data_IF_153503160119
#
_entry.id   IF_153503160119
#
_cell.length_a   1.000
_cell.length_b   1.000
_cell.length_c   1.000
_cell.angle_alpha   90.00
_cell.angle_beta   90.00
_cell.angle_gamma   90.00
#
_symmetry.space_group_name_H-M   'P 1'
#
loop_
_entity.id
_entity.type
_entity.pdbx_description
1 polymer ?
#
# COMPACT_ATOMS: atom_id res chain seq x y z
N UNK A 1 -7.44 -28.56 35.95
CA UNK A 1 -8.76 -28.50 36.30
C UNK A 1 -9.08 -30.32 36.97
N UNK A 2 -8.76 -29.90 38.13
CA UNK A 2 -8.61 -31.51 39.47
C UNK A 2 -9.81 -32.52 38.78
N UNK A 3 -9.76 -33.64 38.09
CA UNK A 3 -11.18 -34.33 38.46
C UNK A 3 -10.86 -35.26 39.50
N UNK A 4 -11.99 -35.34 40.34
CA UNK A 4 -12.10 -35.93 41.14
C UNK A 4 -13.21 -37.01 40.71
N UNK A 5 -13.71 -37.48 39.71
CA UNK A 5 -14.39 -38.35 39.77
C UNK A 5 -13.51 -39.88 39.16
N UNK A 6 -14.39 -41.14 39.44
CA UNK A 6 -13.04 -42.31 39.92
C UNK A 6 -13.10 -42.64 38.71
N UNK A 7 -12.00 -43.75 37.98
CA UNK A 7 -11.81 -43.61 36.87
C UNK A 7 -12.83 -45.03 36.30
N UNK A 8 -12.79 -44.99 35.08
CA UNK A 8 -13.87 -46.44 35.09
C UNK A 8 -13.14 -47.75 35.48
N UNK A 9 -12.19 -47.80 35.64
CA UNK A 9 -11.38 -49.06 36.08
C UNK A 9 -11.60 -49.52 37.49
N UNK A 10 -12.12 -48.02 38.12
CA UNK A 10 -12.18 -48.50 39.44
C UNK A 10 -13.59 -48.79 40.29
N UNK A 11 -13.81 -47.82 39.12
CA UNK A 11 -15.81 -48.56 39.21
C UNK A 11 -16.08 -49.52 38.63
N UNK A 12 -15.96 -50.29 37.26
CA UNK A 12 -16.04 -51.35 37.39
C UNK A 12 -15.86 -52.50 38.41
N UNK A 13 -15.05 -52.27 39.85
CA UNK A 13 -14.31 -52.77 40.40
C UNK A 13 -16.34 -53.20 41.04
N UNK A 14 -16.29 -52.26 41.23
CA UNK A 14 -17.94 -52.32 42.19
C UNK A 14 -18.93 -53.03 41.89
N UNK A 15 -18.73 -52.84 39.81
CA UNK A 15 -19.93 -53.83 39.85
C UNK A 15 -19.53 -55.24 39.02
N UNK A 16 -19.26 -56.07 39.38
CA UNK A 16 -19.25 -57.78 39.16
C UNK A 16 -20.45 -58.44 39.53
N UNK A 17 -20.22 -59.70 39.44
CA UNK A 17 -20.95 -60.24 39.44
C UNK A 17 -21.00 -60.47 41.28
N UNK A 18 -22.44 -60.72 41.63
CA UNK A 18 -22.56 -60.85 42.59
C UNK A 18 -21.73 -59.89 44.03
N UNK A 19 -21.58 -58.78 43.67
CA UNK A 19 -21.22 -57.38 44.26
C UNK A 19 -22.55 -56.80 44.51
N UNK A 20 -22.27 -55.99 45.63
CA UNK A 20 -23.66 -54.98 46.51
C UNK A 20 -22.99 -53.60 46.01
N UNK A 21 -23.77 -52.84 44.99
CA UNK A 21 -22.42 -51.33 44.39
C UNK A 21 -23.86 -50.68 45.36
N UNK A 22 -23.37 -49.71 46.38
CA UNK A 22 -23.78 -48.88 47.16
C UNK A 22 -24.46 -47.92 46.69
N UNK A 23 -25.32 -46.73 46.92
CA UNK A 23 -25.64 -45.22 46.72
C UNK A 23 -24.46 -44.52 46.00
N UNK A 24 -23.39 -44.32 46.56
CA UNK A 24 -22.44 -43.51 46.58
C UNK A 24 -21.84 -44.16 45.35
N UNK A 25 -21.61 -45.34 44.45
CA UNK A 25 -21.10 -46.43 43.53
C UNK A 25 -22.00 -45.84 42.15
N UNK A 26 -23.46 -46.03 42.75
CA UNK A 26 -24.52 -45.45 41.51
C UNK A 26 -24.34 -44.10 41.10
N UNK A 27 -23.96 -43.26 42.09
CA UNK A 27 -23.72 -41.69 42.37
C UNK A 27 -22.21 -41.53 41.40
N UNK A 28 -21.28 -42.21 41.49
CA UNK A 28 -19.52 -41.77 40.76
C UNK A 28 -20.20 -42.31 39.33
N UNK A 29 -21.36 -43.29 39.38
CA UNK A 29 -21.10 -43.62 37.96
C UNK A 29 -22.11 -42.99 37.32
N UNK A 30 -23.41 -42.24 37.10
CA UNK A 30 -23.70 -41.31 36.82
C UNK A 30 -23.13 -40.20 36.55
N UNK A 31 -22.48 -39.29 37.14
CA UNK A 31 -21.72 -38.44 37.29
C UNK A 31 -20.54 -38.53 36.76
N UNK A 32 -19.33 -39.85 36.77
CA UNK A 32 -18.75 -39.58 35.82
C UNK A 32 -18.59 -39.91 34.57
N UNK A 33 -20.03 -39.65 33.41
CA UNK A 33 -20.29 -40.23 32.65
C UNK A 33 -20.80 -38.57 31.80
N UNK A 34 -20.92 -38.67 30.55
CA UNK A 34 -21.28 -37.41 29.56
C UNK A 34 -22.40 -37.50 29.44
N UNK A 35 -23.50 -36.38 30.02
CA UNK A 35 -24.71 -36.46 29.54
C UNK A 35 -24.79 -35.41 28.67
N UNK A 36 -26.27 -35.57 27.89
CA UNK A 36 -25.85 -34.25 26.38
C UNK A 36 -26.97 -33.08 26.82
N UNK A 37 -27.86 -33.57 28.15
CA UNK A 37 -28.38 -31.78 28.17
C UNK A 37 -27.63 -31.09 28.82
N UNK A 38 -27.02 -31.81 29.88
CA UNK A 38 -26.29 -31.15 31.57
C UNK A 38 -25.04 -30.40 30.95
N UNK A 39 -24.31 -31.19 30.39
CA UNK A 39 -23.04 -31.21 29.74
C UNK A 39 -22.75 -30.28 28.58
N UNK A 40 -23.90 -29.99 27.73
CA UNK A 40 -24.02 -29.10 26.80
C UNK A 40 -23.55 -29.89 25.69
N UNK A 41 -23.09 -30.86 25.14
CA UNK A 41 -22.80 -32.07 24.49
C UNK A 41 -23.51 -32.76 23.92
N UNK A 42 -23.87 -32.51 22.02
CA UNK A 42 -24.75 -33.62 21.75
C UNK A 42 -24.42 -34.41 20.59
N UNK A 43 -23.99 -35.49 20.68
CA UNK A 43 -24.02 -35.85 19.39
C UNK A 43 -25.31 -37.20 18.56
N UNK A 44 -26.34 -36.38 17.91
CA UNK A 44 -27.69 -37.37 17.21
C UNK A 44 -27.21 -37.78 16.13
N UNK A 45 -27.94 -39.02 16.05
CA UNK A 45 -27.55 -39.90 14.62
C UNK A 45 -27.92 -38.96 13.56
N UNK A 46 -26.80 -38.99 12.54
CA UNK A 46 -26.74 -38.14 11.37
C UNK A 46 -26.08 -37.05 11.33
N UNK A 47 -26.15 -36.52 12.67
CA UNK A 47 -25.19 -34.86 12.72
C UNK A 47 -24.01 -34.80 13.48
N UNK A 48 -23.40 -34.18 13.16
CA UNK A 48 -21.78 -34.13 13.95
C UNK A 48 -21.86 -34.01 15.18
N UNK A 49 -21.16 -33.42 15.70
CA UNK A 49 -20.91 -33.33 17.70
C UNK A 49 -20.89 -31.80 17.56
N UNK A 50 -22.34 -31.59 18.37
CA UNK A 50 -22.48 -30.45 18.55
C UNK A 50 -22.19 -29.94 20.11
N UNK A 51 -21.88 -28.75 20.32
CA UNK A 51 -21.36 -27.99 21.54
C UNK A 51 -21.92 -26.63 22.04
N UNK A 52 -22.43 -26.93 23.09
CA UNK A 52 -23.01 -25.72 23.60
C UNK A 52 -22.24 -24.55 24.14
N UNK A 53 -22.17 -23.22 24.11
CA UNK A 53 -21.21 -22.48 25.03
C UNK A 53 -21.17 -22.19 26.10
N UNK A 54 -20.67 -22.36 27.47
CA UNK A 54 -20.97 -22.14 28.27
C UNK A 54 -21.71 -20.32 28.46
N UNK A 55 -22.17 -20.39 29.52
CA UNK A 55 -23.11 -19.29 29.80
C UNK A 55 -22.26 -17.95 30.61
N UNK A 56 -21.17 -17.84 30.54
CA UNK A 56 -20.10 -17.17 30.92
C UNK A 56 -20.23 -16.00 30.00
N UNK A 57 -19.33 -15.16 30.29
CA UNK A 57 -19.31 -13.94 29.39
C UNK A 57 -18.41 -14.29 28.35
N UNK A 58 -17.68 -15.08 28.05
CA UNK A 58 -16.40 -15.41 27.26
C UNK A 58 -16.86 -16.64 26.60
N UNK A 59 -18.48 -17.24 26.78
CA UNK A 59 -19.00 -18.16 26.36
C UNK A 59 -17.95 -19.41 25.76
N UNK A 60 -17.24 -19.96 26.49
CA UNK A 60 -15.79 -21.03 26.16
C UNK A 60 -16.91 -22.04 25.85
N UNK A 61 -16.16 -22.88 24.86
CA UNK A 61 -16.67 -23.81 23.91
C UNK A 61 -15.89 -25.43 24.39
N UNK A 62 -14.48 -25.30 23.90
CA UNK A 62 -13.44 -26.44 24.16
C UNK A 62 -12.34 -25.42 25.02
N UNK A 63 -12.11 -26.30 26.13
CA UNK A 63 -10.33 -25.73 26.42
C UNK A 63 -9.59 -27.23 26.46
N UNK A 64 -8.32 -26.46 26.30
CA UNK A 64 -6.77 -26.80 25.79
C UNK A 64 -6.03 -27.32 27.04
N UNK A 65 -5.57 -28.27 27.23
CA UNK A 65 -4.56 -27.95 28.50
C UNK A 65 -3.60 -29.07 27.84
N UNK A 66 -2.44 -28.63 28.80
CA UNK A 66 -1.09 -29.40 28.60
C UNK A 66 -1.16 -30.69 29.81
N UNK A 67 -1.82 -30.38 30.90
CA UNK A 67 -2.08 -31.32 32.14
C UNK A 67 -3.52 -30.91 32.73
N UNK A 68 -4.30 -32.20 32.87
CA UNK A 68 -5.63 -31.75 33.68
C UNK A 68 -5.54 -31.50 35.17
N UNK A 69 -4.20 -31.57 35.43
CA UNK A 69 -4.29 -31.11 36.84
C UNK A 69 -3.85 -29.35 37.05
N UNK A 70 -3.85 -28.65 36.08
CA UNK A 70 -3.74 -27.53 35.50
C UNK A 70 -4.57 -26.85 36.15
N UNK A 71 -5.00 -25.17 36.96
CA UNK A 71 -6.20 -24.73 37.45
C UNK A 71 -6.52 -24.14 35.69
N UNK A 72 -5.90 -23.71 34.89
CA UNK A 72 -6.17 -23.23 33.49
C UNK A 72 -5.78 -23.51 32.89
N UNK A 73 -7.03 -23.46 31.43
CA UNK A 73 -6.48 -23.78 29.83
C UNK A 73 -5.50 -23.22 29.48
N UNK A 74 -4.22 -23.92 28.80
CA UNK A 74 -3.42 -23.08 27.80
C UNK A 74 -4.09 -22.22 26.73
N UNK A 75 -5.42 -23.39 25.97
CA UNK A 75 -5.81 -22.25 25.61
C UNK A 75 -7.12 -22.60 25.01
N UNK A 76 -8.24 -21.95 24.95
CA UNK A 76 -9.57 -21.73 24.88
C UNK A 76 -9.94 -21.77 23.41
N UNK A 77 -11.13 -22.55 22.29
CA UNK A 77 -12.17 -22.38 21.40
C UNK A 77 -13.07 -21.44 22.38
N UNK A 78 -14.00 -20.52 21.72
CA UNK A 78 -14.34 -19.51 22.49
C UNK A 78 -15.60 -18.89 22.00
N UNK A 79 -17.25 -18.13 21.83
CA UNK A 79 -17.54 -17.31 21.17
C UNK A 79 -17.57 -16.02 21.73
N UNK A 80 -18.13 -15.43 20.93
CA UNK A 80 -18.01 -13.85 21.53
C UNK A 80 -17.40 -12.86 22.18
N UNK A 81 -15.84 -13.35 22.46
CA UNK A 81 -14.80 -13.26 23.24
C UNK A 81 -15.22 -11.23 23.41
N UNK A 82 -14.24 -11.02 24.95
CA UNK A 82 -15.14 -9.67 25.16
C UNK A 82 -13.53 -8.69 25.41
N UNK A 83 -13.66 -7.18 24.59
CA UNK A 83 -13.15 -6.14 24.01
C UNK A 83 -11.69 -6.33 25.06
N UNK A 84 -11.65 -6.76 26.69
CA UNK A 84 -10.88 -6.50 27.42
C UNK A 84 -11.11 -7.69 28.45
N UNK A 85 -10.89 -9.31 28.53
CA UNK A 85 -10.81 -10.43 29.12
C UNK A 85 -10.58 -9.68 30.93
N UNK A 86 -9.77 -8.95 31.15
CA UNK A 86 -9.51 -8.52 32.63
C UNK A 86 -10.89 -7.68 33.30
N UNK A 87 -11.58 -7.13 32.37
CA UNK A 87 -12.45 -6.28 32.40
C UNK A 87 -13.78 -6.57 32.50
N UNK A 88 -14.77 -7.18 33.62
CA UNK A 88 -16.12 -7.59 33.29
C UNK A 88 -16.81 -7.12 32.65
N UNK A 89 -16.78 -5.60 32.38
CA UNK A 89 -17.76 -4.96 31.91
C UNK A 89 -17.41 -4.48 30.18
N UNK A 90 -16.20 -4.81 29.99
CA UNK A 90 -16.24 -4.85 28.50
C UNK A 90 -16.86 -5.16 27.38
N UNK A 91 -17.49 -4.46 26.45
CA UNK A 91 -18.18 -5.35 25.15
C UNK A 91 -17.31 -6.42 24.42
N UNK A 92 -18.53 -7.27 24.65
CA UNK A 92 -18.93 -8.60 24.07
C UNK A 92 -18.35 -8.41 22.25
N UNK A 93 -17.57 -9.27 21.41
CA UNK A 93 -17.84 -9.08 20.49
C UNK A 93 -18.01 -10.38 19.34
N UNK A 94 -19.03 -10.33 18.64
CA UNK A 94 -20.02 -10.66 17.64
C UNK A 94 -18.83 -12.02 17.11
N UNK A 95 -19.09 -13.32 17.50
CA UNK A 95 -17.87 -14.03 16.49
C UNK A 95 -17.34 -15.52 17.28
N UNK A 96 -16.21 -16.28 16.39
CA UNK A 96 -15.62 -16.81 17.39
C UNK A 96 -14.30 -16.69 17.31
N UNK A 97 -13.56 -17.12 18.09
CA UNK A 97 -12.56 -16.61 18.81
C UNK A 97 -11.26 -17.76 19.51
N UNK A 98 -10.09 -17.94 19.35
CA UNK A 98 -8.98 -19.14 19.67
C UNK A 98 -8.05 -17.88 20.66
N UNK A 99 -8.46 -18.31 22.02
CA UNK A 99 -7.97 -16.97 23.30
C UNK A 99 -6.88 -18.25 24.14
N UNK A 100 -6.00 -16.90 24.34
CA UNK A 100 -5.22 -17.75 25.61
C UNK A 100 -5.45 -17.93 26.99
N UNK A 101 -4.90 -18.57 27.63
CA UNK A 101 -5.31 -18.85 29.23
C UNK A 101 -6.00 -17.16 29.65
N UNK A 102 -5.27 -16.37 29.70
CA UNK A 102 -5.80 -14.94 29.99
C UNK A 102 -7.62 -14.32 29.02
N UNK A 103 -7.50 -15.13 28.15
CA UNK A 103 -8.90 -14.75 27.52
C UNK A 103 -8.68 -13.60 26.18
N UNK A 104 -6.81 -13.41 25.73
CA UNK A 104 -6.81 -12.50 25.36
C UNK A 104 -7.37 -13.41 23.90
N UNK A 105 -8.25 -12.65 22.42
CA UNK A 105 -8.01 -13.62 21.46
C UNK A 105 -7.09 -13.23 20.77
N UNK A 106 -6.25 -14.18 20.01
CA UNK A 106 -4.97 -14.15 19.07
C UNK A 106 -5.71 -14.34 17.63
N UNK A 107 -6.89 -15.22 17.44
CA UNK A 107 -7.77 -15.59 16.35
C UNK A 107 -9.45 -15.07 16.76
N UNK A 108 -9.75 -14.56 15.71
CA UNK A 108 -10.89 -14.38 15.72
C UNK A 108 -11.80 -13.87 14.42
N UNK A 109 -12.91 -14.54 14.24
CA UNK A 109 -13.44 -14.61 13.14
C UNK A 109 -14.84 -13.58 13.33
N UNK A 110 -14.89 -12.48 12.98
CA UNK A 110 -16.17 -12.09 12.74
C UNK A 110 -17.75 -12.83 12.18
N UNK A 111 -18.67 -12.61 13.31
CA UNK A 111 -20.18 -13.68 12.56
C UNK A 111 -21.00 -13.10 11.70
N UNK A 112 -20.86 -11.73 11.69
CA UNK A 112 -21.38 -10.52 10.64
C UNK A 112 -21.17 -10.40 9.29
N UNK A 113 -20.27 -10.48 9.10
CA UNK A 113 -18.57 -10.57 7.90
C UNK A 113 -17.99 -11.01 7.38
N UNK A 114 -17.72 -12.36 8.28
CA UNK A 114 -16.68 -13.30 7.82
C UNK A 114 -15.34 -12.35 8.17
N UNK A 115 -14.97 -10.98 8.84
CA UNK A 115 -13.80 -10.97 8.58
C UNK A 115 -13.10 -11.53 9.77
N UNK A 116 -11.07 -11.81 9.54
CA UNK A 116 -10.91 -12.31 10.05
C UNK A 116 -9.76 -11.48 11.03
N UNK A 117 -9.95 -11.90 12.29
CA UNK A 117 -8.74 -10.55 13.39
C UNK A 117 -7.89 -11.44 13.60
N UNK A 118 -6.27 -11.20 13.66
CA UNK A 118 -5.39 -11.57 13.97
C UNK A 118 -4.60 -10.81 15.46
N UNK A 119 -4.74 -11.02 16.67
CA UNK A 119 -4.25 -10.00 17.72
C UNK A 119 -5.63 -8.97 17.89
N UNK A 120 -6.96 -8.86 16.87
CA UNK A 120 -7.97 -7.55 17.03
C UNK A 120 -9.77 -8.69 16.88
N UNK A 121 -10.12 -8.24 17.92
CA UNK A 121 -11.35 -8.79 18.02
C UNK A 121 -12.58 -7.48 17.00
N UNK A 122 -12.30 -6.69 16.55
CA UNK A 122 -12.81 -5.51 15.71
C UNK A 122 -12.45 -5.21 14.42
N UNK A 123 -12.07 -6.50 13.38
CA UNK A 123 -11.67 -6.37 12.46
C UNK A 123 -12.39 -5.57 11.33
N UNK A 124 -11.38 -4.18 10.79
CA UNK A 124 -12.16 -3.44 10.04
C UNK A 124 -11.81 -3.69 8.58
N UNK A 125 -11.39 -4.68 8.09
CA UNK A 125 -11.79 -5.51 6.78
C UNK A 125 -11.27 -6.86 6.68
N UNK A 126 -11.51 -7.42 5.24
CA UNK A 126 -11.21 -8.85 5.51
C UNK A 126 -10.29 -9.58 6.50
N UNK A 127 -9.44 -8.97 6.52
CA UNK A 127 -8.28 -9.68 7.00
C UNK A 127 -7.64 -8.14 8.29
N UNK A 128 -7.71 -8.57 9.10
CA UNK A 128 -6.93 -6.83 10.26
C UNK A 128 -5.77 -7.57 10.96
N UNK A 129 -4.90 -7.17 11.49
CA UNK A 129 -3.67 -7.77 12.10
C UNK A 129 -3.38 -6.51 12.88
N UNK A 130 -3.37 -6.62 14.19
CA UNK A 130 -2.69 -5.92 15.33
C UNK A 130 -1.47 -6.45 15.62
N UNK A 131 -0.78 -5.93 14.56
CA UNK A 131 1.35 -5.99 14.50
C UNK A 131 1.46 -6.44 13.00
N UNK A 132 2.51 -7.09 12.61
CA UNK A 132 3.26 -6.67 12.06
C UNK A 132 2.62 -8.73 10.39
N UNK A 133 2.66 -8.36 9.73
CA UNK A 133 2.83 -10.11 8.42
C UNK A 133 3.85 -9.74 7.93
N UNK A 134 4.47 -11.02 8.49
CA UNK A 134 5.72 -11.61 8.22
C UNK A 134 5.01 -12.89 6.97
N UNK A 135 6.33 -12.28 5.95
CA UNK A 135 5.83 -13.37 4.95
C UNK A 135 7.57 -14.57 4.36
N UNK A 136 7.15 -15.47 5.07
CA UNK A 136 8.68 -15.91 5.20
C UNK A 136 9.07 -17.24 3.58
N UNK A 137 10.25 -17.37 2.93
CA UNK A 137 9.91 -17.34 1.62
C UNK A 137 10.71 -16.96 0.52
N UNK A 138 11.31 -17.46 -0.52
CA UNK A 138 12.07 -17.22 -1.38
C UNK A 138 11.74 -17.10 -2.71
N UNK A 139 10.10 -16.91 -2.37
CA UNK A 139 9.43 -16.73 -3.88
C UNK A 139 8.64 -15.09 -3.62
N UNK A 140 8.49 -14.77 -4.34
CA UNK A 140 7.44 -13.19 -4.21
C UNK A 140 6.41 -13.72 -3.65
N UNK A 141 6.03 -13.23 -2.37
CA UNK A 141 4.86 -12.62 -1.82
C UNK A 141 4.27 -11.55 -2.75
N UNK A 142 2.92 -12.48 -2.68
CA UNK A 142 1.75 -11.63 -3.93
C UNK A 142 0.68 -10.80 -2.77
N UNK A 143 0.95 -9.57 -2.52
CA UNK A 143 -0.01 -8.70 -1.73
C UNK A 143 -1.05 -8.11 -2.42
N UNK A 144 -1.83 -8.69 -3.35
CA UNK A 144 -2.90 -8.25 -4.49
C UNK A 144 -3.98 -7.72 -3.67
N UNK A 145 -3.72 -6.12 -3.41
CA UNK A 145 -4.56 -5.52 -2.80
C UNK A 145 -5.41 -4.41 -3.86
N UNK A 146 -5.67 -5.33 -4.83
CA UNK A 146 -7.10 -3.98 -5.89
C UNK A 146 -8.43 -4.89 -5.80
N UNK A 147 -9.12 -3.61 -4.75
CA UNK A 147 -10.48 -3.47 -4.88
C UNK A 147 -10.85 -3.24 -6.32
N UNK A 148 -11.50 -3.84 -7.07
CA UNK A 148 -12.76 -3.85 -7.77
C UNK A 148 -12.71 -2.43 -7.89
N UNK A 149 -12.46 -1.51 -8.73
CA UNK A 149 -12.55 -0.17 -9.18
C UNK A 149 -11.43 0.78 -8.36
N UNK A 150 -10.06 0.56 -7.90
CA UNK A 150 -9.20 1.31 -7.38
C UNK A 150 -7.91 0.89 -8.09
N UNK A 151 -7.28 1.33 -8.74
CA UNK A 151 -6.29 1.21 -10.08
C UNK A 151 -4.76 1.08 -8.74
N UNK A 152 -4.81 0.51 -7.70
CA UNK A 152 -3.43 0.73 -7.00
C UNK A 152 -3.04 -0.75 -6.47
N UNK A 153 -2.12 -0.99 -6.57
CA UNK A 153 -1.37 -2.37 -6.52
C UNK A 153 -1.04 -2.69 -4.97
N UNK A 154 -0.52 -1.36 -3.85
CA UNK A 154 -0.15 -1.64 -2.57
C UNK A 154 -0.38 -0.02 -2.22
N UNK A 155 -1.15 0.26 -1.04
CA UNK A 155 -1.07 1.25 -0.88
C UNK A 155 -0.20 1.23 0.75
N UNK A 156 0.74 1.98 0.75
CA UNK A 156 1.70 2.34 2.11
C UNK A 156 1.60 3.69 2.52
N UNK A 157 0.73 3.71 3.77
CA UNK A 157 0.34 4.93 4.99
C UNK A 157 0.93 4.62 5.89
N UNK A 158 1.80 5.55 6.58
CA UNK A 158 2.20 5.49 7.94
C UNK A 158 2.90 6.80 8.15
N UNK A 159 3.05 7.10 9.48
CA UNK A 159 4.31 8.23 10.17
C UNK A 159 5.25 7.20 10.10
N UNK A 160 6.50 7.17 9.35
CA UNK A 160 7.47 6.36 9.08
C UNK A 160 8.75 7.60 9.51
N UNK A 161 9.64 7.67 9.63
CA UNK A 161 10.87 8.39 9.90
C UNK A 161 11.67 7.86 8.34
N UNK A 162 11.20 6.63 7.91
CA UNK A 162 11.87 6.59 6.90
C UNK A 162 11.37 5.25 6.49
N UNK A 163 11.10 4.91 4.95
CA UNK A 163 10.89 3.59 4.56
C UNK A 163 11.28 3.48 3.20
N UNK A 164 11.72 2.30 4.00
CA UNK A 164 13.21 1.60 3.37
C UNK A 164 12.54 0.02 2.42
N UNK A 165 12.99 0.32 1.40
CA UNK A 165 12.09 -0.67 0.48
C UNK A 165 13.89 -1.09 -0.16
N UNK A 166 14.22 -2.05 0.14
CA UNK A 166 15.06 -3.40 -0.55
C UNK A 166 14.84 -4.42 -1.61
N UNK A 167 15.14 -4.34 -2.89
CA UNK A 167 14.83 -5.21 -4.01
C UNK A 167 14.12 -4.14 -5.13
N UNK A 168 13.39 -5.13 -5.91
CA UNK A 168 12.75 -4.54 -7.23
C UNK A 168 11.20 -3.79 -6.54
N UNK A 169 11.22 -2.59 -6.53
CA UNK A 169 10.26 -2.36 -6.11
C UNK A 169 9.05 -1.99 -6.62
N UNK A 170 9.59 -2.25 -8.08
CA UNK A 170 8.40 -2.21 -8.90
C UNK A 170 8.15 -3.11 -9.87
N UNK A 171 7.01 -3.78 -10.07
CA UNK A 171 6.98 -5.14 -11.54
C UNK A 171 6.30 -4.51 -12.43
N UNK A 172 6.84 -4.66 -13.15
CA UNK A 172 6.27 -3.73 -14.48
C UNK A 172 4.64 -4.56 -15.35
N UNK A 173 3.85 -4.47 -14.72
CA UNK A 173 2.27 -5.19 -15.76
C UNK A 173 1.58 -3.96 -16.25
N UNK A 174 2.35 -3.62 -17.66
CA UNK A 174 1.49 -2.03 -18.03
C UNK A 174 2.36 -1.50 -19.40
N UNK A 175 2.21 -0.51 -19.84
CA UNK A 175 3.39 0.61 -20.24
C UNK A 175 3.75 1.67 -19.88
N UNK A 176 3.75 1.88 -18.85
CA UNK A 176 4.38 3.43 -18.22
C UNK A 176 4.99 3.80 -16.58
N UNK A 177 5.38 4.42 -15.85
CA UNK A 177 5.96 4.60 -14.54
C UNK A 177 5.83 5.66 -14.27
N UNK A 178 4.64 5.94 -13.33
CA UNK A 178 4.08 7.28 -12.48
C UNK A 178 4.58 7.49 -10.88
N UNK A 179 5.07 8.61 -10.78
CA UNK A 179 5.37 8.64 -9.89
C UNK A 179 5.31 10.51 -9.24
N UNK A 180 4.33 10.60 -8.34
CA UNK A 180 3.55 11.88 -7.82
C UNK A 180 2.14 11.77 -8.28
N UNK A 181 0.75 11.63 -7.53
CA UNK A 181 -0.54 11.51 -7.86
C UNK A 181 -1.47 11.87 -7.17
N UNK A 182 -2.41 12.66 -8.37
CA UNK A 182 -3.80 13.19 -7.29
C UNK A 182 -4.88 11.33 -7.59
N UNK A 183 -6.12 12.17 -6.58
CA UNK A 183 -7.06 10.96 -6.66
C UNK A 183 -7.76 10.75 -7.68
N UNK A 184 -7.66 11.17 -9.08
CA UNK A 184 -8.10 11.09 -9.60
C UNK A 184 -7.32 10.18 -11.28
N UNK A 185 -6.10 10.03 -10.95
CA UNK A 185 -5.11 9.28 -11.91
C UNK A 185 -5.02 9.94 -12.94
N UNK A 186 -5.21 10.79 -13.36
CA UNK A 186 -4.88 11.61 -14.70
C UNK A 186 -3.62 12.60 -14.54
N UNK A 187 -3.00 12.65 -13.35
CA UNK A 187 -1.83 13.82 -12.85
C UNK A 187 -0.56 13.01 -12.81
N UNK A 188 0.52 13.22 -13.65
CA UNK A 188 1.94 12.41 -13.01
C UNK A 188 3.11 13.65 -12.55
N UNK A 189 3.75 13.61 -11.75
CA UNK A 189 5.01 15.20 -11.66
C UNK A 189 5.83 14.36 -12.28
N UNK A 190 6.15 12.98 -12.47
CA UNK A 190 7.12 12.63 -13.74
C UNK A 190 6.52 10.85 -14.13
N UNK A 191 6.62 10.94 -15.47
CA UNK A 191 6.38 9.74 -15.62
C UNK A 191 7.71 9.50 -17.01
N UNK A 192 7.49 7.83 -16.75
CA UNK A 192 8.16 7.09 -17.58
C UNK A 192 7.90 6.39 -18.72
N UNK A 193 8.13 6.35 -19.62
CA UNK A 193 7.19 5.40 -21.06
C UNK A 193 7.80 5.06 -21.58
N UNK A 194 7.70 3.35 -21.76
CA UNK A 194 8.03 2.11 -22.28
C UNK A 194 7.78 2.86 -24.36
N UNK A 195 6.87 2.68 -24.45
CA UNK A 195 6.50 2.43 -26.13
C UNK A 195 7.02 3.73 -26.96
N UNK A 196 7.00 4.88 -25.91
CA UNK A 196 7.80 6.33 -26.78
C UNK A 196 9.20 6.52 -26.38
N UNK A 197 9.58 5.57 -25.06
CA UNK A 197 11.31 5.87 -24.62
C UNK A 197 11.45 7.69 -23.85
N UNK A 198 10.33 7.90 -23.18
CA UNK A 198 10.37 9.16 -22.87
C UNK A 198 10.43 9.64 -21.24
N UNK A 199 11.13 10.35 -20.49
CA UNK A 199 11.17 10.67 -19.22
C UNK A 199 10.60 12.32 -19.19
N UNK A 200 9.47 12.55 -18.64
CA UNK A 200 8.75 13.34 -19.03
C UNK A 200 8.38 14.51 -17.74
N UNK A 201 8.47 15.38 -16.99
CA UNK A 201 8.51 16.15 -15.93
C UNK A 201 6.90 16.98 -16.28
N UNK A 202 5.92 16.72 -15.50
CA UNK A 202 4.96 17.53 -15.61
C UNK A 202 4.54 18.97 -14.08
N UNK A 203 3.60 19.63 -14.47
CA UNK A 203 3.48 20.57 -13.80
C UNK A 203 1.95 20.69 -13.61
N UNK A 204 0.96 21.78 -13.10
CA UNK A 204 -0.01 21.91 -12.99
C UNK A 204 -1.44 20.50 -12.51
N UNK A 205 -0.53 19.67 -11.35
CA UNK A 205 -1.16 18.56 -11.55
C UNK A 205 -0.98 17.94 -12.20
N UNK A 206 -0.37 17.55 -13.25
CA UNK A 206 0.25 16.97 -13.81
C UNK A 206 -0.40 16.81 -15.26
N UNK A 207 -1.05 18.13 -15.55
CA UNK A 207 -1.71 18.34 -16.68
C UNK A 207 -0.55 18.99 -17.88
N UNK A 208 0.33 19.69 -17.55
CA UNK A 208 1.07 20.24 -18.03
C UNK A 208 2.61 19.74 -18.08
N UNK A 209 3.27 19.65 -19.48
CA UNK A 209 4.54 18.88 -19.63
C UNK A 209 5.49 19.95 -19.24
N UNK A 210 6.29 19.95 -18.78
CA UNK A 210 7.21 21.10 -18.58
C UNK A 210 8.60 20.89 -19.06
N UNK A 211 9.26 19.53 -18.59
CA UNK A 211 10.33 19.11 -19.44
C UNK A 211 10.00 17.49 -19.92
N UNK A 212 10.70 17.49 -20.93
CA UNK A 212 11.15 15.78 -21.32
C UNK A 212 12.33 15.51 -21.56
N UNK A 213 12.66 14.20 -21.88
CA UNK A 213 13.66 13.48 -22.63
C UNK A 213 13.22 12.38 -23.82
N UNK A 214 13.73 12.16 -24.74
CA UNK A 214 13.01 11.51 -25.69
C UNK A 214 13.74 11.50 -26.43
N UNK A 215 13.93 10.36 -27.08
CA UNK A 215 14.98 9.80 -28.48
C UNK A 215 16.26 10.51 -27.96
N UNK A 216 16.96 10.61 -26.97
CA UNK A 216 18.27 11.30 -26.72
C UNK A 216 18.53 12.63 -26.20
N UNK A 217 17.23 13.37 -26.55
CA UNK A 217 16.77 15.32 -26.77
C UNK A 217 16.32 15.23 -25.71
N UNK A 218 16.44 16.58 -25.24
CA UNK A 218 15.93 17.47 -24.14
C UNK A 218 14.63 18.67 -24.65
N UNK A 219 13.83 17.94 -24.19
CA UNK A 219 12.61 19.41 -24.50
C UNK A 219 12.07 20.19 -23.04
N UNK A 220 12.50 21.07 -23.21
CA UNK A 220 11.67 22.28 -22.11
C UNK A 220 11.21 23.04 -22.86
N UNK A 221 9.77 23.33 -22.17
CA UNK A 221 8.14 23.81 -22.81
C UNK A 221 8.28 23.42 -24.04
N UNK A 222 8.49 22.18 -24.52
CA UNK A 222 8.20 21.50 -26.01
C UNK A 222 7.78 20.18 -25.78
N UNK A 223 7.23 19.34 -26.41
CA UNK A 223 6.71 18.30 -26.48
C UNK A 223 7.48 17.90 -27.64
N UNK A 224 7.75 17.93 -28.76
CA UNK A 224 9.02 17.80 -29.53
C UNK A 224 9.86 18.57 -30.21
N UNK A 225 11.07 17.67 -29.21
CA UNK A 225 12.09 18.63 -29.23
C UNK A 225 13.17 17.96 -30.44
N UNK A 226 13.66 19.14 -31.36
CA UNK A 226 13.90 18.45 -33.18
C UNK A 226 15.52 18.23 -32.98
N UNK A 227 16.14 19.55 -32.04
CA UNK A 227 17.76 18.58 -31.29
C UNK A 227 17.96 18.83 -30.14
N UNK A 228 19.11 18.58 -29.72
CA UNK A 228 19.59 17.66 -28.76
C UNK A 228 19.20 18.50 -27.44
N UNK A 229 18.85 19.83 -27.54
CA UNK A 229 18.15 20.77 -26.50
C UNK A 229 17.56 21.50 -27.32
N UNK A 230 16.21 21.58 -26.97
CA UNK A 230 14.99 22.28 -27.62
C UNK A 230 13.91 22.98 -26.51
N UNK A 231 14.42 24.41 -26.02
CA UNK A 231 13.71 25.36 -25.26
C UNK A 231 12.23 25.91 -26.67
N UNK A 232 11.21 25.41 -25.95
CA UNK A 232 9.88 26.13 -26.78
C UNK A 232 9.75 27.75 -25.70
N UNK A 233 10.86 28.62 -25.76
CA UNK A 233 10.62 29.32 -25.10
C UNK A 233 12.11 30.17 -25.33
N UNK A 234 12.19 31.74 -24.64
CA UNK A 234 13.34 32.37 -23.63
C UNK A 234 14.15 31.68 -22.89
N UNK A 235 15.37 31.82 -23.03
CA UNK A 235 16.57 30.91 -22.25
C UNK A 235 17.11 32.16 -21.73
N UNK A 236 17.13 32.44 -19.65
CA UNK A 236 17.62 33.40 -19.04
C UNK A 236 18.63 32.53 -18.99
N UNK A 237 19.97 33.37 -18.82
CA UNK A 237 21.20 32.83 -18.72
C UNK A 237 21.75 34.02 -17.27
N UNK A 238 21.99 33.48 -16.17
CA UNK A 238 22.43 35.08 -15.22
C UNK A 238 24.41 34.98 -15.31
N UNK A 239 24.83 34.12 -16.01
CA UNK A 239 26.12 33.73 -16.12
C UNK A 239 26.11 33.84 -17.59
N UNK A 240 27.71 33.55 -17.62
CA UNK A 240 27.94 33.43 -19.38
C UNK A 240 27.69 32.38 -20.10
N UNK A 241 26.69 32.76 -21.49
CA UNK A 241 26.98 31.80 -22.63
C UNK A 241 28.04 30.85 -22.93
N UNK A 242 28.60 30.02 -23.23
CA UNK A 242 29.74 29.93 -23.50
C UNK A 242 29.27 29.01 -25.01
N UNK A 243 29.31 29.49 -26.47
CA UNK A 243 29.37 28.81 -27.34
C UNK A 243 30.08 29.19 -28.19
N UNK A 244 30.70 27.71 -28.78
CA UNK A 244 31.42 27.34 -29.99
C UNK A 244 31.26 27.00 -31.27
N UNK A 245 29.34 27.52 -31.01
CA UNK A 245 28.65 27.31 -32.82
C UNK A 245 28.38 28.59 -33.18
N UNK A 246 27.71 28.88 -33.99
CA UNK A 246 27.08 29.39 -34.61
C UNK A 246 25.69 30.01 -34.25
N UNK A 247 25.59 31.63 -33.69
CA UNK A 247 24.12 32.15 -33.29
C UNK A 247 23.58 32.52 -34.57
N UNK A 248 22.71 31.46 -35.01
CA UNK A 248 21.73 31.76 -36.04
C UNK A 248 20.98 32.57 -35.97
N UNK A 249 20.80 33.70 -36.92
CA UNK A 249 19.83 35.24 -36.63
C UNK A 249 19.44 35.31 -38.05
N UNK A 250 18.25 36.20 -37.83
CA UNK A 250 18.16 36.45 -39.39
C UNK A 250 19.09 37.35 -40.13
N UNK A 251 18.82 37.21 -41.59
CA UNK A 251 19.30 37.54 -42.61
C UNK A 251 20.13 39.13 -42.07
N UNK A 252 20.94 39.34 -42.34
CA UNK A 252 20.95 41.15 -42.68
C UNK A 252 21.00 41.35 -43.98
N UNK A 253 19.27 42.68 -44.41
CA UNK A 253 19.56 43.26 -45.36
C UNK A 253 20.19 44.46 -45.61
N UNK A 254 20.80 44.58 -47.22
CA UNK A 254 21.72 45.45 -47.40
C UNK A 254 20.89 47.23 -46.60
N UNK A 255 21.31 48.37 -46.07
CA UNK A 255 20.88 49.23 -45.82
C UNK A 255 21.10 50.26 -47.69
N UNK A 256 19.71 51.21 -48.19
CA UNK A 256 20.15 51.89 -49.10
C UNK A 256 20.87 52.71 -48.79
N UNK A 257 21.89 53.47 -49.15
CA UNK A 257 22.17 54.76 -48.89
C UNK A 257 21.97 55.95 -49.96
N UNK A 258 21.82 56.92 -49.18
CA UNK A 258 20.69 58.13 -49.94
C UNK A 258 21.69 59.24 -49.45
N UNK A 259 21.57 60.38 -50.29
CA UNK A 259 22.40 61.73 -49.99
C UNK A 259 23.39 61.62 -49.44
N UNK A 260 24.24 61.28 -50.86
CA UNK A 260 26.24 61.21 -50.55
C UNK A 260 26.32 60.25 -49.24
N UNK A 261 25.41 59.57 -48.97
CA UNK A 261 25.94 58.56 -47.63
C UNK A 261 26.55 57.05 -48.62
N UNK A 262 27.62 56.96 -48.22
CA UNK A 262 28.52 55.98 -48.26
C UNK A 262 29.45 54.83 -47.58
N UNK A 263 29.63 53.47 -47.90
CA UNK A 263 30.74 52.99 -47.34
C UNK A 263 31.70 53.72 -46.48
N UNK A 264 31.54 53.38 -44.90
CA UNK A 264 33.19 54.06 -44.28
C UNK A 264 34.58 53.34 -45.00
N UNK A 265 34.50 52.46 -45.17
CA UNK A 265 35.64 51.48 -45.43
C UNK A 265 35.62 49.54 -45.47
N UNK A 266 36.37 49.31 -46.16
CA UNK A 266 36.37 47.90 -46.44
C UNK A 266 36.11 46.79 -45.43
N UNK A 267 37.17 47.51 -44.74
CA UNK A 267 37.42 47.09 -42.74
C UNK A 267 36.29 47.26 -42.02
N UNK A 268 34.77 47.81 -42.36
CA UNK A 268 33.90 47.33 -41.59
C UNK A 268 33.29 46.68 -42.56
N UNK A 269 32.02 46.40 -41.50
CA UNK A 269 30.72 45.57 -42.00
C UNK A 269 30.41 46.54 -42.83
N UNK A 270 29.52 46.18 -44.37
CA UNK A 270 28.90 46.94 -44.82
C UNK A 270 27.05 47.76 -43.69
N UNK A 271 26.94 48.80 -44.11
CA UNK A 271 25.68 49.49 -43.46
C UNK A 271 24.30 47.87 -43.77
N UNK A 272 23.87 47.64 -43.17
CA UNK A 272 22.58 46.49 -42.78
C UNK A 272 21.66 46.91 -41.78
N UNK A 273 20.84 46.42 -41.89
CA UNK A 273 19.34 46.02 -41.01
C UNK A 273 18.98 44.64 -40.76
N UNK A 274 18.36 44.51 -39.94
CA UNK A 274 17.67 43.02 -39.59
C UNK A 274 16.45 43.36 -38.74
N UNK A 275 14.74 42.90 -39.17
CA UNK A 275 13.84 43.12 -38.15
C UNK A 275 14.10 41.76 -37.02
N UNK A 276 14.48 41.70 -36.28
CA UNK A 276 13.55 40.54 -34.91
C UNK A 276 12.30 39.77 -35.00
N UNK A 277 12.26 39.09 -34.23
CA UNK A 277 10.65 38.41 -34.18
C UNK A 277 9.98 39.30 -32.97
N UNK A 278 10.59 40.28 -32.47
CA UNK A 278 10.06 41.29 -31.44
C UNK A 278 9.74 42.26 -32.15
N UNK A 279 10.17 43.20 -33.27
CA UNK A 279 10.12 43.80 -34.04
C UNK A 279 10.91 44.86 -34.28
N UNK A 280 12.20 44.43 -33.22
CA UNK A 280 12.77 45.64 -32.97
C UNK A 280 14.01 45.35 -34.30
N UNK A 281 14.26 46.63 -34.53
CA UNK A 281 15.59 46.93 -35.63
C UNK A 281 16.92 47.21 -35.11
N UNK A 282 17.56 46.01 -35.45
CA UNK A 282 19.12 45.78 -35.48
C UNK A 282 19.60 46.74 -36.74
N UNK A 283 21.02 47.55 -36.18
CA UNK A 283 21.65 48.18 -37.13
C UNK A 283 22.83 47.57 -37.85
N UNK A 284 23.70 47.85 -38.16
CA UNK A 284 25.32 47.10 -38.49
C UNK A 284 25.62 48.15 -39.66
N UNK A 285 27.20 48.21 -39.36
CA UNK A 285 28.15 48.77 -40.41
C UNK A 285 28.51 50.38 -40.04
N UNK A 286 29.16 50.91 -40.66
CA UNK A 286 29.66 52.55 -40.86
C UNK A 286 29.65 53.08 -41.66
N UNK A 287 28.64 53.98 -41.87
CA UNK A 287 28.92 55.16 -43.24
C UNK A 287 29.77 56.45 -43.36
N UNK A 288 30.13 56.90 -44.10
CA UNK A 288 30.45 58.48 -43.91
C UNK A 288 30.10 59.18 -45.60
N UNK A 289 30.08 60.21 -45.51
CA UNK A 289 29.99 61.57 -46.28
C UNK A 289 28.78 61.97 -46.90
N UNK A 290 27.10 61.90 -45.93
CA UNK A 290 26.51 62.15 -45.94
C UNK A 290 26.32 63.57 -46.02
N UNK A 291 25.15 64.24 -47.14
CA UNK A 291 24.47 65.66 -46.70
C UNK A 291 23.48 65.90 -46.24
N UNK A 292 23.08 66.59 -45.27
CA UNK A 292 21.76 67.09 -44.95
C UNK A 292 20.93 68.00 -46.34
#
# INVERSE_FOLDING_TARGET
MKIESKSRNELKAYFRKNSIPTESNFADLINGMLNHKDDGIAKLPGNPLSIEADDSVQQKLINFYHDLEEEAPVWSLSLNPKSDPADASSDNNSGLSISDSLGNSHLFIESTTGNVGIGNITPKGKLDINGSLVFTGNSSTKISGASRGSRHALVLKGHWNELEIKGRVIDWTGTNLHIGYDNNHASHMIEMGRNVGHLRFMSGGGTTETMRVINGRVGIGTSNPMTTLHVGGSVKVDGFLNLSGQITQDNWKPASLINGWERYSTTFNSAGYFRDSFGIVHLKGMVKNGTG
#
